data_IF_444799965296
#
_entry.id   IF_444799965296
#
_cell.length_a   1.000
_cell.length_b   1.000
_cell.length_c   1.000
_cell.angle_alpha   90.00
_cell.angle_beta   90.00
_cell.angle_gamma   90.00
#
_symmetry.space_group_name_H-M   'P 1'
#
loop_
_entity.id
_entity.type
_entity.pdbx_description
1 polymer ?
#
# COMPACT_ATOMS: atom_id res chain seq x y z
N UNK A 1 -15.41 -7.63 42.69
CA UNK A 1 -14.68 -6.52 42.39
C UNK A 1 -14.96 -6.64 40.64
N UNK A 2 -15.68 -6.30 39.72
CA UNK A 2 -15.72 -6.30 38.12
C UNK A 2 -14.39 -5.71 37.62
N UNK A 3 -13.10 -6.01 37.58
CA UNK A 3 -12.06 -5.72 36.30
C UNK A 3 -13.24 -5.39 35.24
N UNK A 4 -13.65 -4.01 35.14
CA UNK A 4 -14.45 -3.31 33.74
C UNK A 4 -12.45 -3.39 32.70
N UNK A 5 -12.76 -3.61 31.96
CA UNK A 5 -11.74 -3.24 30.75
C UNK A 5 -10.48 -4.07 30.75
N UNK A 6 -10.23 -5.92 30.43
CA UNK A 6 -9.67 -6.68 30.19
C UNK A 6 -9.02 -6.74 28.62
N UNK A 7 -9.43 -6.41 27.84
CA UNK A 7 -9.45 -6.69 26.14
C UNK A 7 -9.07 -6.06 25.28
N UNK A 8 -8.34 -4.42 25.59
CA UNK A 8 -7.68 -3.80 24.93
C UNK A 8 -5.75 -4.21 24.89
N UNK A 9 -5.15 -4.81 24.78
CA UNK A 9 -3.55 -4.71 24.78
C UNK A 9 -3.29 -3.71 23.98
N UNK A 10 -3.30 -2.67 23.70
CA UNK A 10 -2.66 -1.31 23.22
C UNK A 10 -0.99 -1.25 23.53
N UNK A 11 -0.21 -1.94 22.38
CA UNK A 11 1.08 -2.01 22.74
C UNK A 11 1.23 -0.31 21.42
N UNK A 12 1.76 0.83 22.35
CA UNK A 12 2.02 1.61 21.92
C UNK A 12 4.23 1.75 22.91
N UNK A 13 5.01 1.32 22.00
CA UNK A 13 5.88 1.83 22.15
C UNK A 13 6.28 3.27 22.22
N UNK A 14 6.44 3.32 24.05
CA UNK A 14 6.46 5.17 24.50
C UNK A 14 8.24 5.74 23.41
N UNK A 15 8.89 4.43 22.85
CA UNK A 15 10.01 5.13 22.22
C UNK A 15 9.61 5.48 20.47
N UNK A 16 10.33 6.53 20.31
CA UNK A 16 11.17 7.13 18.79
C UNK A 16 10.31 5.88 17.59
N UNK A 17 9.47 6.82 16.59
CA UNK A 17 9.52 6.58 15.45
C UNK A 17 11.00 6.07 15.16
N UNK A 18 11.43 4.99 13.98
CA UNK A 18 12.45 4.65 13.45
C UNK A 18 12.95 5.97 12.64
N UNK A 19 14.53 6.09 13.12
CA UNK A 19 15.61 6.68 12.38
C UNK A 19 16.20 6.78 11.09
N UNK A 20 15.40 5.72 11.05
CA UNK A 20 16.13 5.15 8.67
C UNK A 20 14.84 4.49 9.28
N UNK A 21 14.75 4.12 7.65
CA UNK A 21 13.91 3.57 6.56
C UNK A 21 15.09 1.98 6.43
N UNK A 22 14.68 0.83 6.27
CA UNK A 22 14.86 -0.08 5.56
C UNK A 22 14.53 -0.46 4.40
N UNK A 23 15.59 -0.87 3.80
CA UNK A 23 16.09 -1.68 2.36
C UNK A 23 16.21 -2.45 1.98
N UNK A 24 14.85 -3.61 1.10
CA UNK A 24 14.86 -4.62 1.16
C UNK A 24 16.33 -5.34 0.11
N UNK A 25 16.47 -4.35 -0.91
CA UNK A 25 17.33 -4.49 -1.97
C UNK A 25 18.83 -4.82 -1.77
N UNK A 26 19.07 -4.74 -0.31
CA UNK A 26 20.18 -5.04 0.32
C UNK A 26 20.23 -5.83 0.81
N UNK A 27 18.92 -6.98 1.26
CA UNK A 27 19.30 -8.36 1.31
C UNK A 27 18.38 -9.41 1.06
N UNK A 28 17.91 -8.92 -0.57
CA UNK A 28 17.61 -9.77 -1.49
C UNK A 28 18.01 -10.95 -1.79
N UNK A 29 17.64 -12.21 -2.09
CA UNK A 29 18.12 -13.63 -2.14
C UNK A 29 19.01 -13.70 -3.14
N UNK A 30 18.67 -12.90 -4.59
CA UNK A 30 18.98 -12.96 -6.11
C UNK A 30 19.01 -11.62 -6.11
N UNK A 31 19.31 -11.03 -7.23
CA UNK A 31 19.72 -9.39 -7.60
C UNK A 31 18.48 -9.35 -8.30
N UNK A 32 17.74 -8.10 -8.38
CA UNK A 32 16.67 -7.72 -8.63
C UNK A 32 17.04 -7.26 -10.33
N UNK A 33 16.24 -7.80 -11.05
CA UNK A 33 16.13 -7.51 -12.65
C UNK A 33 16.28 -6.22 -13.03
N UNK A 34 16.77 -5.52 -13.57
CA UNK A 34 17.02 -4.21 -13.61
C UNK A 34 15.78 -3.97 -14.91
N UNK A 35 15.27 -2.28 -14.83
CA UNK A 35 14.30 -1.90 -15.37
C UNK A 35 15.04 -1.73 -16.71
N UNK A 36 13.89 -1.83 -18.16
CA UNK A 36 14.19 -1.88 -19.31
C UNK A 36 13.48 -0.73 -20.01
N UNK A 37 14.13 -0.36 -21.46
CA UNK A 37 13.53 0.88 -21.84
C UNK A 37 12.66 0.37 -23.08
N UNK A 38 11.63 0.45 -23.36
CA UNK A 38 10.80 -0.39 -24.82
C UNK A 38 11.66 0.42 -26.04
N UNK A 39 12.00 -0.42 -27.07
CA UNK A 39 12.94 0.08 -28.39
C UNK A 39 11.94 1.51 -28.92
N UNK A 40 12.99 1.99 -29.33
CA UNK A 40 13.28 3.44 -29.26
C UNK A 40 12.47 4.56 -28.61
N UNK A 41 12.89 4.33 -27.15
CA UNK A 41 12.16 4.94 -26.15
C UNK A 41 13.10 4.99 -24.94
N UNK A 42 13.45 5.94 -24.19
CA UNK A 42 14.21 6.14 -23.08
C UNK A 42 13.59 6.77 -21.84
N UNK A 43 12.70 5.96 -21.39
CA UNK A 43 11.84 5.67 -20.29
C UNK A 43 12.67 5.89 -19.16
N UNK A 44 13.60 5.53 -18.87
CA UNK A 44 14.33 5.65 -17.42
C UNK A 44 14.95 6.58 -17.27
N UNK A 45 15.56 7.61 -18.10
CA UNK A 45 15.66 9.21 -18.65
C UNK A 45 14.48 9.88 -18.08
N UNK A 46 13.42 9.56 -18.84
CA UNK A 46 11.89 10.07 -18.81
C UNK A 46 11.76 10.50 -16.97
N UNK A 47 11.79 9.52 -15.92
CA UNK A 47 12.02 9.03 -14.78
C UNK A 47 12.73 10.50 -14.22
N UNK A 48 13.83 10.66 -14.39
CA UNK A 48 14.80 11.79 -13.95
C UNK A 48 13.64 12.84 -14.30
N UNK A 49 13.05 13.71 -15.10
CA UNK A 49 11.89 14.70 -15.06
C UNK A 49 10.77 14.61 -14.53
N UNK A 50 10.19 13.24 -14.18
CA UNK A 50 8.97 13.20 -13.91
C UNK A 50 9.14 13.06 -12.28
N UNK A 51 10.07 12.26 -11.62
CA UNK A 51 10.66 12.56 -10.23
C UNK A 51 11.26 13.19 -9.85
N UNK A 52 11.37 13.65 -8.32
CA UNK A 52 12.43 14.10 -7.42
C UNK A 52 13.51 13.73 -7.75
N UNK A 53 14.28 13.95 -7.61
CA UNK A 53 16.14 13.42 -7.66
C UNK A 53 16.18 12.89 -5.97
N UNK A 54 15.78 13.11 -5.15
CA UNK A 54 15.71 11.89 -3.68
C UNK A 54 14.86 11.27 -4.13
N UNK A 55 13.51 10.73 -4.17
CA UNK A 55 12.77 10.32 -5.21
C UNK A 55 13.26 8.99 -5.85
N UNK A 56 14.23 9.15 -7.11
CA UNK A 56 15.28 8.23 -7.70
C UNK A 56 16.44 8.33 -6.97
N UNK A 57 16.89 8.81 -6.03
CA UNK A 57 18.30 8.34 -5.31
C UNK A 57 17.23 6.80 -4.48
N UNK A 58 16.65 7.15 -3.80
CA UNK A 58 16.36 5.97 -2.95
C UNK A 58 15.14 4.94 -3.98
N UNK A 59 15.09 5.51 -5.29
CA UNK A 59 14.52 4.06 -5.85
C UNK A 59 15.40 3.09 -6.31
N UNK A 60 16.80 3.28 -6.76
CA UNK A 60 18.38 2.86 -7.17
C UNK A 60 18.83 2.67 -5.90
N UNK A 61 18.39 3.10 -4.63
CA UNK A 61 19.53 2.58 -3.46
C UNK A 61 19.55 0.99 -3.04
N UNK A 62 20.77 1.14 -2.66
CA UNK A 62 21.64 -0.13 -2.74
C UNK A 62 21.98 -0.65 -0.99
N UNK A 63 22.05 0.72 -0.57
CA UNK A 63 22.20 0.61 0.92
C UNK A 63 21.20 0.33 1.92
N UNK A 64 21.15 -0.75 2.48
CA UNK A 64 20.73 -1.41 3.89
C UNK A 64 19.95 -0.39 4.64
N UNK A 65 19.88 0.30 5.18
CA UNK A 65 19.03 1.64 5.96
C UNK A 65 19.87 3.12 5.22
N UNK A 66 18.10 3.56 5.25
CA UNK A 66 18.41 5.24 4.57
C UNK A 66 17.73 6.10 5.49
N UNK A 67 18.13 6.88 5.92
CA UNK A 67 18.02 8.04 6.98
C UNK A 67 16.77 8.56 6.56
N UNK A 68 15.72 8.80 7.95
CA UNK A 68 14.63 9.66 7.64
C UNK A 68 14.81 11.27 8.03
N UNK A 69 14.53 12.04 7.43
CA UNK A 69 15.28 13.29 7.89
C UNK A 69 14.05 13.94 9.04
N UNK A 70 14.62 14.47 9.56
CA UNK A 70 14.36 15.10 10.91
C UNK A 70 12.55 15.18 10.87
N UNK A 71 12.83 16.04 9.59
CA UNK A 71 11.26 16.76 9.66
C UNK A 71 10.41 16.22 9.00
N UNK A 72 10.62 14.82 8.72
CA UNK A 72 9.94 14.11 7.97
C UNK A 72 9.25 12.84 9.28
N UNK A 73 10.49 13.03 10.55
CA UNK A 73 10.20 12.43 11.63
C UNK A 73 9.19 12.99 12.43
N UNK A 74 9.23 14.39 12.31
CA UNK A 74 8.61 15.04 12.94
C UNK A 74 7.06 14.80 13.18
N UNK A 75 6.59 15.23 11.58
CA UNK A 75 5.63 14.94 10.74
C UNK A 75 4.61 13.79 10.73
N UNK A 76 5.80 12.58 10.92
CA UNK A 76 5.29 11.51 11.48
C UNK A 76 4.44 11.42 12.64
N UNK A 77 5.41 11.83 13.24
CA UNK A 77 4.92 11.86 15.55
C UNK A 77 4.03 12.83 15.58
N UNK A 78 3.58 13.56 14.42
CA UNK A 78 2.36 14.83 14.82
C UNK A 78 1.47 13.86 13.90
N UNK A 79 1.63 13.15 12.68
CA UNK A 79 0.53 11.92 12.17
C UNK A 79 0.38 10.95 13.14
N UNK A 80 0.48 10.72 14.30
CA UNK A 80 0.11 9.82 15.19
C UNK A 80 1.22 8.72 15.52
N UNK A 81 2.07 9.21 14.65
CA UNK A 81 3.23 7.33 14.82
C UNK A 81 3.93 7.66 16.17
N UNK A 82 4.46 6.36 16.75
CA UNK A 82 4.01 4.77 16.50
C UNK A 82 2.47 4.46 16.21
N UNK A 83 2.23 4.12 15.32
CA UNK A 83 0.70 3.26 15.42
C UNK A 83 0.42 2.56 16.19
N UNK A 84 -0.52 1.94 16.75
CA UNK A 84 -0.47 0.80 18.01
C UNK A 84 -0.50 -0.42 17.42
N UNK A 85 -0.12 -1.41 17.99
CA UNK A 85 -0.37 -2.77 17.60
C UNK A 85 -1.54 -2.98 18.94
N UNK A 86 -2.45 -3.94 18.55
CA UNK A 86 -3.76 -4.58 19.47
C UNK A 86 -3.92 -5.98 19.19
N UNK A 87 -4.38 -6.85 20.48
CA UNK A 87 -4.78 -8.06 20.04
C UNK A 87 -6.19 -8.29 19.84
N UNK A 88 -6.49 -9.38 19.13
CA UNK A 88 -8.04 -9.48 18.58
C UNK A 88 -8.27 -10.60 19.61
N UNK A 89 -8.65 -10.61 20.78
CA UNK A 89 -8.77 -11.02 21.73
C UNK A 89 -10.46 -11.63 21.48
N UNK A 90 -11.28 -10.57 21.12
CA UNK A 90 -12.58 -11.25 21.33
C UNK A 90 -12.86 -12.11 20.04
N UNK A 91 -12.17 -12.17 18.61
CA UNK A 91 -11.90 -12.61 17.81
C UNK A 91 -12.09 -14.16 17.78
N UNK A 92 -10.60 -13.93 18.53
CA UNK A 92 -9.68 -15.11 19.21
C UNK A 92 -11.06 -15.96 19.87
N UNK A 93 -11.30 -15.78 20.87
CA UNK A 93 -12.80 -16.50 21.51
C UNK A 93 -14.12 -16.60 20.81
N UNK A 94 -14.36 -15.40 20.06
CA UNK A 94 -15.38 -16.34 19.20
C UNK A 94 -15.07 -17.27 18.25
N UNK A 95 -13.75 -17.31 17.70
CA UNK A 95 -13.70 -18.22 17.21
C UNK A 95 -13.36 -19.70 17.54
N UNK A 96 -13.31 -19.78 18.54
CA UNK A 96 -12.77 -20.36 20.10
C UNK A 96 -11.22 -21.05 19.22
N UNK A 97 -10.42 -20.42 19.26
CA UNK A 97 -9.04 -20.95 18.68
C UNK A 97 -8.06 -20.50 19.78
N UNK A 98 -6.89 -21.08 19.51
CA UNK A 98 -5.60 -21.35 20.53
C UNK A 98 -4.92 -19.91 19.75
N UNK A 99 -5.06 -19.43 18.47
CA UNK A 99 -4.00 -18.76 18.00
C UNK A 99 -4.55 -17.29 18.63
N UNK A 100 -3.35 -16.82 18.61
CA UNK A 100 -3.41 -15.06 19.34
C UNK A 100 -3.09 -14.39 17.70
N UNK A 101 -4.11 -13.71 17.59
CA UNK A 101 -4.76 -12.66 16.39
C UNK A 101 -3.94 -11.26 16.73
N UNK A 102 -3.02 -10.79 16.25
CA UNK A 102 -2.21 -9.05 16.98
C UNK A 102 -3.05 -8.21 15.24
N UNK A 103 -3.08 -6.78 15.06
CA UNK A 103 -3.53 -6.33 14.20
C UNK A 103 -2.50 -4.59 14.56
N UNK A 104 -1.51 -4.21 13.32
CA UNK A 104 -1.31 -3.05 13.68
C UNK A 104 -2.16 -2.27 13.00
N UNK A 105 -2.32 -1.16 13.32
CA UNK A 105 -3.54 -0.04 13.79
C UNK A 105 -3.25 0.94 12.98
N UNK A 106 -2.71 0.86 10.94
CA UNK A 106 -2.39 1.99 10.63
C UNK A 106 -4.01 2.60 9.93
N UNK A 107 -4.97 2.07 10.63
CA UNK A 107 -6.13 3.22 10.56
C UNK A 107 -6.38 4.18 11.25
N UNK A 108 -5.59 4.27 12.75
CA UNK A 108 -5.42 5.17 13.22
C UNK A 108 -4.89 6.99 12.66
N UNK A 109 -4.06 6.44 11.44
CA UNK A 109 -3.64 7.41 10.58
C UNK A 109 -4.55 8.50 10.08
N UNK A 110 -3.96 9.89 10.04
CA UNK A 110 -5.50 10.92 9.99
C UNK A 110 -5.98 10.84 8.12
N UNK A 111 -5.38 9.96 7.63
CA UNK A 111 -6.45 9.09 6.39
C UNK A 111 -7.31 7.99 6.40
N UNK A 112 -6.64 7.73 7.30
CA UNK A 112 -7.05 6.12 7.94
C UNK A 112 -6.60 4.79 6.97
N UNK A 113 -5.23 5.42 6.76
CA UNK A 113 -4.58 4.29 5.98
C UNK A 113 -2.62 4.19 6.22
N UNK A 114 -2.09 3.54 5.48
CA UNK A 114 -0.54 3.46 6.06
C UNK A 114 -0.07 4.35 4.67
N UNK A 115 -0.76 5.12 3.84
CA UNK A 115 -0.16 5.85 2.39
C UNK A 115 0.76 7.14 2.52
N UNK A 116 0.25 7.73 4.18
CA UNK A 116 0.53 9.14 4.32
C UNK A 116 2.31 8.79 4.80
N UNK A 117 2.63 7.51 4.79
CA UNK A 117 4.31 7.33 5.58
C UNK A 117 4.70 7.33 4.23
N UNK A 118 4.36 7.65 2.89
CA UNK A 118 5.16 7.66 1.63
C UNK A 118 4.72 9.17 1.06
N UNK A 119 3.76 9.24 1.77
CA UNK A 119 3.01 11.06 0.82
C UNK A 119 4.11 11.70 1.62
N UNK A 120 4.25 12.06 2.97
CA UNK A 120 4.82 13.07 3.63
C UNK A 120 6.52 12.83 2.99
N UNK A 121 7.33 11.90 3.16
CA UNK A 121 8.51 12.11 2.31
C UNK A 121 8.40 12.69 0.73
N UNK A 122 7.64 12.14 0.02
CA UNK A 122 7.81 12.70 -1.21
C UNK A 122 7.30 14.10 -1.14
N UNK A 123 5.73 14.40 -0.80
CA UNK A 123 5.96 15.82 -0.78
C UNK A 123 6.90 16.79 -0.13
N UNK A 124 7.92 16.37 1.27
CA UNK A 124 9.03 16.84 1.70
C UNK A 124 10.04 16.97 0.72
N UNK A 125 10.64 15.98 0.23
CA UNK A 125 11.42 16.00 -1.15
C UNK A 125 11.51 16.92 -2.23
N UNK A 126 9.98 16.95 -2.74
CA UNK A 126 9.79 17.99 -3.53
C UNK A 126 10.06 19.11 -3.06
N UNK A 127 9.29 19.58 -1.84
CA UNK A 127 9.34 21.15 -1.17
C UNK A 127 11.07 21.49 -1.48
N UNK A 128 11.50 20.57 -0.51
CA UNK A 128 13.14 20.73 -0.28
C UNK A 128 13.83 21.23 -2.05
N UNK A 129 13.33 20.60 -2.88
CA UNK A 129 13.58 20.90 -4.28
C UNK A 129 13.49 21.88 -4.53
N UNK A 130 12.16 22.87 -4.37
CA UNK A 130 11.71 23.93 -4.79
C UNK A 130 10.70 23.90 -6.28
N UNK A 131 10.47 22.18 -5.99
CA UNK A 131 8.65 21.91 -6.68
C UNK A 131 7.54 22.56 -6.29
N UNK A 132 6.91 23.14 -6.96
CA UNK A 132 5.39 23.59 -6.48
C UNK A 132 4.53 22.94 -6.72
N UNK A 133 4.05 22.27 -7.08
CA UNK A 133 3.30 20.90 -7.44
C UNK A 133 3.35 19.57 -7.78
N UNK A 134 2.59 18.55 -7.27
CA UNK A 134 2.89 17.31 -7.08
C UNK A 134 1.38 16.62 -7.94
N UNK A 135 1.40 16.21 -8.71
CA UNK A 135 0.46 14.72 -9.67
C UNK A 135 0.90 13.61 -9.40
N UNK A 136 -0.51 12.77 -9.26
CA UNK A 136 -0.61 11.72 -8.89
C UNK A 136 -1.90 11.09 -9.47
N UNK A 137 -1.77 9.60 -9.79
CA UNK A 137 -2.95 8.79 -10.03
C UNK A 137 -3.26 8.52 -8.53
N UNK A 138 -4.61 7.98 -8.10
CA UNK A 138 -5.53 7.24 -7.44
C UNK A 138 -6.92 6.24 -7.75
N UNK A 139 -6.69 5.28 -6.96
CA UNK A 139 -7.33 3.89 -7.81
C UNK A 139 -8.51 4.15 -6.82
N UNK A 140 -8.73 4.31 -5.27
CA UNK A 140 -9.91 4.39 -4.30
C UNK A 140 -9.96 5.52 -4.07
N UNK A 141 -8.76 6.24 -4.22
CA UNK A 141 -8.96 7.99 -3.23
C UNK A 141 -7.92 7.82 -2.43
N UNK A 142 -7.57 7.10 -1.74
CA UNK A 142 -6.66 6.52 -0.80
C UNK A 142 -5.64 7.33 -1.06
N UNK A 143 -4.60 6.90 -1.95
CA UNK A 143 -2.98 7.63 -1.78
C UNK A 143 -3.51 9.22 -2.26
N UNK A 144 -4.48 9.58 -2.80
CA UNK A 144 -4.95 11.03 -3.81
C UNK A 144 -4.78 11.76 -1.76
N UNK A 145 -5.97 10.98 -1.02
CA UNK A 145 -6.55 11.72 0.27
C UNK A 145 -5.01 11.72 0.64
N UNK A 146 -4.18 10.60 1.25
CA UNK A 146 -2.58 10.93 1.91
C UNK A 146 -1.83 11.85 1.15
N UNK A 147 -1.59 12.03 0.25
CA UNK A 147 -0.99 13.37 -0.65
C UNK A 147 -1.88 14.70 -0.76
N UNK A 148 -2.56 14.87 -1.07
CA UNK A 148 -3.37 15.70 -0.68
C UNK A 148 -3.02 16.80 0.56
N UNK A 149 -3.30 15.44 1.90
CA UNK A 149 -2.80 16.02 2.80
C UNK A 149 -1.37 16.50 3.19
N UNK A 150 -0.77 15.49 2.55
CA UNK A 150 0.87 15.62 2.58
C UNK A 150 1.60 17.06 2.01
N UNK A 151 0.37 16.97 1.18
CA UNK A 151 0.76 19.02 -0.02
C UNK A 151 0.58 20.00 1.03
N UNK A 152 -0.63 20.04 1.24
CA UNK A 152 -0.96 20.97 2.56
C UNK A 152 -0.32 20.91 3.68
N UNK A 153 0.37 20.33 4.28
CA UNK A 153 1.16 20.75 5.06
C UNK A 153 2.54 21.15 4.99
N UNK A 154 2.77 20.70 3.56
CA UNK A 154 4.13 21.41 3.25
C UNK A 154 4.16 22.45 2.34
N UNK A 155 2.56 23.47 2.10
CA UNK A 155 2.27 24.33 0.83
C UNK A 155 2.61 24.02 -0.30
N UNK A 156 2.15 22.63 -0.55
CA UNK A 156 2.22 22.08 -2.32
C UNK A 156 0.83 21.83 -2.65
N UNK A 157 1.01 22.65 -4.50
CA UNK A 157 -0.34 21.98 -4.88
C UNK A 157 -0.21 20.60 -5.22
N UNK A 158 -1.44 20.16 -5.26
CA UNK A 158 -1.72 18.97 -5.69
C UNK A 158 -2.86 18.51 -6.24
N UNK A 159 -2.26 17.63 -8.07
CA UNK A 159 -3.10 16.91 -9.02
C UNK A 159 -3.60 15.80 -8.56
N UNK A 160 -4.90 14.99 -8.79
CA UNK A 160 -5.14 13.99 -8.38
C UNK A 160 -5.98 13.56 -9.69
N UNK A 161 -5.42 12.55 -10.54
CA UNK A 161 -6.56 11.40 -11.15
C UNK A 161 -7.07 10.44 -10.80
N UNK A 162 -8.35 10.51 -10.40
CA UNK A 162 -8.31 9.27 -9.91
C UNK A 162 -9.57 8.40 -11.06
N UNK A 163 -9.39 7.06 -10.60
CA UNK A 163 -9.94 6.30 -11.70
C UNK A 163 -11.54 6.62 -11.60
N UNK A 164 -11.82 6.75 -13.03
CA UNK A 164 -13.89 6.87 -12.66
C UNK A 164 -14.46 5.72 -12.60
N UNK A 165 -14.32 5.19 -12.35
CA UNK A 165 -14.99 4.04 -11.67
C UNK A 165 -15.33 4.16 -10.09
N UNK A 166 -14.12 4.50 -9.13
CA UNK A 166 -14.10 4.78 -7.98
C UNK A 166 -14.60 6.33 -7.84
N UNK A 167 -14.21 7.31 -8.36
CA UNK A 167 -14.86 8.74 -8.61
C UNK A 167 -16.17 8.79 -8.05
N UNK A 168 -16.91 7.71 -9.25
CA UNK A 168 -18.48 7.75 -9.02
C UNK A 168 -19.00 7.32 -8.06
N UNK A 169 -18.34 6.09 -7.60
CA UNK A 169 -18.74 5.49 -6.09
C UNK A 169 -18.40 5.86 -4.73
N UNK A 170 -17.62 6.75 -5.04
CA UNK A 170 -16.89 7.37 -3.72
C UNK A 170 -16.71 8.76 -3.62
N UNK A 171 -17.69 9.64 -4.02
CA UNK A 171 -17.71 10.77 -4.03
C UNK A 171 -17.10 11.72 -2.77
N UNK A 172 -17.23 10.97 -1.33
CA UNK A 172 -16.57 11.31 -0.09
C UNK A 172 -15.10 11.91 -0.41
N UNK A 173 -14.62 10.78 -0.89
CA UNK A 173 -13.15 10.96 -1.33
C UNK A 173 -12.76 12.12 -1.91
N UNK A 174 -13.15 12.68 -2.81
CA UNK A 174 -13.09 13.60 -3.76
C UNK A 174 -13.37 14.92 -2.49
N UNK A 175 -14.48 15.05 -1.81
CA UNK A 175 -15.17 16.26 -1.16
C UNK A 175 -13.66 16.04 0.15
N UNK A 176 -13.15 14.63 0.86
CA UNK A 176 -11.84 15.18 1.51
C UNK A 176 -10.49 15.41 0.97
N UNK A 177 -10.32 14.87 -0.31
CA UNK A 177 -9.25 16.18 -1.49
C UNK A 177 -9.26 17.10 -1.15
N UNK A 178 -10.86 17.80 -1.79
CA UNK A 178 -10.91 19.41 -1.89
C UNK A 178 -10.81 20.01 -0.51
N UNK A 179 -11.02 19.30 0.54
CA UNK A 179 -10.64 20.31 1.87
C UNK A 179 -9.24 20.36 2.30
N UNK A 180 -8.33 19.14 2.07
CA UNK A 180 -6.67 19.47 1.60
C UNK A 180 -6.13 19.80 0.49
N UNK A 181 -6.91 20.84 0.18
CA UNK A 181 -6.92 21.59 -1.48
C UNK A 181 -6.27 20.98 -2.90
N UNK A 182 -6.70 19.73 -2.92
CA UNK A 182 -6.13 18.91 -3.80
C UNK A 182 -7.07 19.11 -4.92
N UNK A 183 -6.49 19.19 -5.82
CA UNK A 183 -7.46 19.32 -7.76
C UNK A 183 -7.80 17.95 -7.94
N UNK A 184 -8.74 17.17 -7.94
CA UNK A 184 -9.53 15.93 -8.25
C UNK A 184 -10.39 15.52 -9.94
N UNK A 185 -9.65 14.88 -10.42
CA UNK A 185 -10.09 14.73 -11.84
C UNK A 185 -10.05 13.09 -11.45
N UNK A 186 -11.72 12.68 -12.41
CA UNK A 186 -12.11 11.48 -13.06
C UNK A 186 -11.16 11.14 -14.44
N UNK A 187 -10.13 10.00 -14.20
CA UNK A 187 -9.49 9.29 -14.65
C UNK A 187 -9.98 8.73 -15.75
N UNK A 188 -10.15 8.64 -17.17
CA UNK A 188 -9.78 9.27 -18.39
C UNK A 188 -10.26 11.03 -18.09
N UNK A 189 -9.14 11.66 -18.62
CA UNK A 189 -10.13 13.15 -18.10
C UNK A 189 -9.67 13.77 -19.35
N UNK A 190 -10.62 15.28 -19.54
CA UNK A 190 -10.13 15.81 -20.90
C UNK A 190 -9.02 16.71 -20.73
N UNK A 191 -8.51 16.74 -19.51
CA UNK A 191 -7.43 17.89 -19.32
C UNK A 191 -6.30 17.32 -19.82
N UNK A 192 -5.99 16.02 -19.74
CA UNK A 192 -4.76 15.61 -20.48
C UNK A 192 -4.97 14.62 -22.24
N UNK A 193 -4.13 14.94 -23.00
CA UNK A 193 -3.70 13.88 -24.23
C UNK A 193 -4.04 12.63 -24.12
N UNK A 194 -3.56 12.05 -23.26
CA UNK A 194 -4.22 10.53 -22.90
C UNK A 194 -5.49 10.19 -22.22
N UNK A 195 -6.00 11.34 -21.51
CA UNK A 195 -7.41 10.87 -21.42
C UNK A 195 -8.54 11.05 -22.04
N UNK A 196 -8.18 12.42 -23.28
CA UNK A 196 -9.13 13.12 -24.72
C UNK A 196 -8.83 11.75 -25.51
N UNK A 197 -7.64 11.14 -25.65
CA UNK A 197 -7.53 9.93 -26.76
C UNK A 197 -8.44 8.68 -26.40
N UNK A 198 -8.35 8.10 -25.04
CA UNK A 198 -9.13 6.91 -24.25
C UNK A 198 -10.60 7.61 -24.53
N UNK A 199 -11.22 8.74 -24.13
CA UNK A 199 -12.60 8.64 -24.48
C UNK A 199 -12.98 9.21 -25.66
N UNK A 200 -12.23 9.56 -26.63
CA UNK A 200 -12.48 9.39 -28.14
C UNK A 200 -12.73 8.30 -28.66
N UNK A 201 -11.80 7.32 -28.47
CA UNK A 201 -12.20 5.90 -28.60
C UNK A 201 -13.14 5.24 -28.01
N UNK A 202 -13.33 5.82 -26.55
CA UNK A 202 -14.74 4.86 -26.24
C UNK A 202 -14.83 5.97 -24.41
N UNK A 203 -15.86 6.80 -25.12
CA UNK A 203 -16.77 7.68 -24.26
C UNK A 203 -17.09 7.04 -22.82
N UNK A 204 -17.34 5.95 -23.28
CA UNK A 204 -17.69 5.34 -21.91
C UNK A 204 -16.96 4.64 -21.01
N UNK A 205 -15.59 4.89 -21.11
CA UNK A 205 -14.25 4.14 -20.16
C UNK A 205 -14.47 4.38 -18.73
N UNK A 206 -14.52 3.44 -18.20
CA UNK A 206 -14.80 3.46 -16.53
C UNK A 206 -12.99 3.95 -15.90
N UNK A 207 -12.43 3.98 -17.00
CA UNK A 207 -10.72 4.29 -16.20
C UNK A 207 -9.65 3.02 -15.39
N UNK A 208 -8.53 2.92 -15.33
CA UNK A 208 -7.94 1.73 -15.03
C UNK A 208 -6.72 2.44 -14.34
N UNK A 209 -5.90 1.98 -13.02
CA UNK A 209 -4.98 2.80 -12.51
C UNK A 209 -3.76 3.13 -13.52
N UNK A 210 -3.31 2.26 -14.70
CA UNK A 210 -2.57 2.40 -15.67
C UNK A 210 -3.27 3.37 -16.08
N UNK A 211 -4.22 3.77 -16.84
CA UNK A 211 -4.55 5.22 -17.58
C UNK A 211 -4.32 6.57 -16.66
N UNK A 212 -4.74 5.91 -15.20
CA UNK A 212 -4.70 7.34 -14.65
C UNK A 212 -3.10 8.05 -13.97
N UNK A 213 -2.15 6.85 -14.14
CA UNK A 213 -0.53 7.28 -14.35
C UNK A 213 -0.28 7.78 -15.75
N UNK A 214 -0.74 6.83 -16.60
CA UNK A 214 -0.39 7.84 -18.11
C UNK A 214 -0.33 8.98 -18.01
N UNK A 215 -1.82 9.63 -17.46
CA UNK A 215 -2.71 11.22 -17.05
C UNK A 215 -1.24 11.97 -16.54
N UNK A 216 -1.00 11.19 -14.72
CA UNK A 216 -0.41 12.11 -14.07
C UNK A 216 0.79 12.50 -14.71
N UNK A 217 1.85 11.03 -15.36
CA UNK A 217 3.02 10.96 -15.71
C UNK A 217 3.08 12.30 -17.29
N UNK A 218 2.08 12.00 -18.00
CA UNK A 218 2.03 13.69 -18.77
C UNK A 218 2.26 14.66 -18.66
N UNK A 219 1.63 15.20 -17.58
CA UNK A 219 1.41 16.62 -16.74
C UNK A 219 2.57 17.26 -16.10
N UNK A 220 3.38 15.81 -15.30
CA UNK A 220 4.66 15.73 -15.11
C UNK A 220 6.02 15.64 -16.33
N UNK A 221 5.88 15.49 -17.16
CA UNK A 221 6.66 15.06 -18.31
C UNK A 221 6.50 16.76 -19.13
N UNK A 222 5.06 17.32 -18.92
CA UNK A 222 5.29 18.17 -19.69
C UNK A 222 5.56 20.14 -19.17
N UNK A 223 5.62 19.47 -17.82
CA UNK A 223 5.91 20.75 -17.07
C UNK A 223 7.02 20.50 -15.58
N UNK A 224 8.34 21.48 -15.92
CA UNK A 224 9.24 21.10 -14.93
C UNK A 224 8.91 21.34 -13.92
N UNK A 225 7.91 22.41 -13.36
CA UNK A 225 7.63 22.47 -12.12
C UNK A 225 6.78 21.72 -10.98
N UNK A 226 6.60 20.26 -11.91
CA UNK A 226 5.35 19.35 -11.36
C UNK A 226 6.11 18.04 -11.32
N UNK A 227 6.02 17.52 -10.26
CA UNK A 227 6.67 15.80 -10.15
C UNK A 227 5.64 15.11 -9.83
N UNK A 228 5.60 13.81 -10.62
CA UNK A 228 5.12 12.53 -10.25
C UNK A 228 5.43 12.13 -8.85
N UNK A 229 3.81 11.54 -8.39
CA UNK A 229 4.53 10.79 -6.93
C UNK A 229 3.33 9.56 -7.18
N UNK A 230 3.43 8.47 -6.40
CA UNK A 230 2.93 7.33 -6.50
C UNK A 230 3.05 6.54 -5.08
N UNK A 231 1.93 5.83 -4.99
CA UNK A 231 1.56 5.26 -3.56
C UNK A 231 2.08 3.62 -3.17
N UNK A 232 2.48 2.54 -4.44
CA UNK A 232 2.60 1.36 -4.15
C UNK A 232 4.28 1.07 -5.31
N UNK A 233 4.28 0.28 -5.36
CA UNK A 233 5.10 -0.40 -6.68
C UNK A 233 6.63 -0.20 -6.56
N UNK A 234 7.02 0.76 -6.61
CA UNK A 234 8.36 1.85 -6.34
C UNK A 234 8.96 1.12 -5.30
N UNK A 235 10.57 0.82 -5.31
CA UNK A 235 10.69 0.55 -4.10
C UNK A 235 11.29 2.44 -3.07
N UNK A 236 11.23 3.26 -3.49
CA UNK A 236 11.07 4.03 -2.56
C UNK A 236 10.25 3.89 -1.76
N UNK A 237 8.71 3.69 -2.49
CA UNK A 237 7.57 3.65 -1.82
C UNK A 237 7.62 2.63 -0.70
N UNK A 238 8.35 1.23 -1.30
CA UNK A 238 8.21 -0.06 -0.40
C UNK A 238 9.17 0.87 0.76
N UNK A 239 10.09 1.18 0.79
CA UNK A 239 11.06 1.58 1.59
C UNK A 239 10.50 2.29 2.97
N UNK A 240 9.77 3.09 2.46
CA UNK A 240 8.88 4.36 3.17
C UNK A 240 8.07 3.48 4.35
N UNK A 241 7.61 3.01 3.48
CA UNK A 241 6.53 2.11 4.26
C UNK A 241 7.32 1.23 5.58
N UNK A 242 8.56 0.56 5.19
CA UNK A 242 8.87 -0.16 6.45
C UNK A 242 8.89 0.07 7.91
N UNK A 243 8.61 1.60 8.26
CA UNK A 243 8.50 2.33 9.54
C UNK A 243 7.06 1.38 9.98
N UNK A 244 6.25 0.80 9.09
CA UNK A 244 5.59 0.19 10.26
C UNK A 244 6.11 -1.31 10.70
N UNK A 245 6.97 -2.38 9.54
CA UNK A 245 7.53 -3.32 10.13
C UNK A 245 8.83 -3.17 11.41
N UNK A 246 9.07 -2.03 11.18
CA UNK A 246 10.35 -1.48 12.26
C UNK A 246 9.22 -1.69 13.37
N UNK A 247 8.37 -0.49 13.69
CA UNK A 247 7.56 -0.59 14.16
C UNK A 247 7.27 -1.68 15.32
N UNK A 248 6.55 -2.92 14.34
CA UNK A 248 6.03 -3.96 14.65
C UNK A 248 6.69 -4.96 15.32
N UNK A 249 8.03 -4.83 15.08
CA UNK A 249 8.83 -5.87 15.46
C UNK A 249 9.05 -5.39 17.29
N UNK A 250 9.30 -4.17 17.47
CA UNK A 250 9.23 -3.50 18.25
C UNK A 250 8.48 -4.17 19.58
N UNK A 251 7.28 -3.70 19.17
CA UNK A 251 5.85 -4.02 19.50
C UNK A 251 5.72 -4.97 19.89
N UNK A 252 6.41 -5.84 18.76
CA UNK A 252 6.37 -7.48 19.25
C UNK A 252 6.73 -8.10 20.15
N UNK A 253 8.00 -7.68 19.91
CA UNK A 253 9.14 -7.79 21.13
C UNK A 253 8.68 -7.35 22.55
N UNK A 254 8.26 -6.35 22.57
CA UNK A 254 7.59 -6.09 23.96
C UNK A 254 6.22 -6.43 24.36
N UNK A 255 5.44 -7.52 23.69
CA UNK A 255 4.48 -8.59 23.69
C UNK A 255 4.98 -10.02 24.17
N UNK A 256 6.74 -9.58 23.80
CA UNK A 256 6.85 -11.39 24.12
C UNK A 256 6.26 -12.64 23.26
N UNK A 257 6.28 -11.83 22.24
CA UNK A 257 5.71 -12.24 21.29
C UNK A 257 7.01 -12.57 19.49
N UNK A 258 6.43 -13.88 19.14
CA UNK A 258 7.36 -14.14 17.51
C UNK A 258 5.90 -14.76 16.50
N UNK A 259 5.44 -13.86 15.33
CA UNK A 259 4.94 -14.02 14.54
C UNK A 259 5.34 -15.50 13.96
N UNK A 260 4.40 -16.55 13.55
CA UNK A 260 4.57 -17.83 13.23
C UNK A 260 3.84 -17.37 11.53
N UNK A 261 2.90 -16.55 11.55
CA UNK A 261 2.33 -16.18 10.33
C UNK A 261 1.99 -15.27 10.18
N UNK A 262 2.53 -14.19 9.02
CA UNK A 262 2.22 -12.53 8.95
C UNK A 262 1.39 -12.58 7.80
N UNK A 263 0.60 -12.04 7.36
CA UNK A 263 -0.51 -11.54 6.16
C UNK A 263 -0.92 -10.29 6.19
N UNK A 264 -0.71 -10.31 4.84
CA UNK A 264 -1.15 -8.55 4.35
C UNK A 264 -1.45 -9.01 3.15
N UNK A 265 -2.45 -7.94 2.58
CA UNK A 265 -3.48 -7.55 1.14
C UNK A 265 -2.36 -6.95 0.35
N UNK A 266 -2.73 -7.17 -0.79
CA UNK A 266 -1.75 -7.00 -2.30
C UNK A 266 -2.34 -6.27 -3.38
N UNK A 267 -2.02 -5.34 -3.54
CA UNK A 267 -2.38 -4.64 -4.54
C UNK A 267 -0.65 -4.69 -5.42
N UNK A 268 -0.66 -3.54 -5.86
CA UNK A 268 0.61 -3.21 -5.89
C UNK A 268 1.81 -3.22 -4.79
N UNK A 269 1.53 -4.08 -3.85
CA UNK A 269 2.60 -4.40 -3.01
C UNK A 269 3.27 -3.04 -2.07
N UNK A 270 2.68 -2.28 -1.52
CA UNK A 270 3.03 -1.01 -0.40
C UNK A 270 2.67 -1.24 1.14
N UNK A 271 1.56 -2.06 0.52
CA UNK A 271 1.20 -2.58 2.15
C UNK A 271 1.80 -3.60 2.78
N UNK A 272 1.98 -4.77 1.87
CA UNK A 272 2.79 -6.28 2.16
C UNK A 272 4.36 -5.67 2.55
N UNK A 273 4.90 -5.18 1.78
CA UNK A 273 6.08 -4.50 1.40
C UNK A 273 6.58 -3.81 3.49
N UNK A 274 5.79 -3.20 3.24
CA UNK A 274 5.65 -2.14 4.96
C UNK A 274 5.53 -3.03 6.10
N UNK A 275 5.14 -3.88 5.76
CA UNK A 275 4.85 -4.96 7.01
C UNK A 275 5.73 -5.99 7.30
N UNK A 276 5.65 -6.55 5.98
CA UNK A 276 6.62 -7.52 5.87
C UNK A 276 8.35 -7.60 6.21
N UNK A 277 8.69 -6.08 4.99
CA UNK A 277 10.41 -6.90 4.88
C UNK A 277 11.08 -6.78 5.98
N UNK A 278 10.81 -5.94 6.78
CA UNK A 278 12.01 -6.20 8.03
C UNK A 278 12.02 -7.27 8.66
N UNK A 279 10.91 -8.49 8.36
CA UNK A 279 10.96 -9.94 8.73
C UNK A 279 10.86 -10.59 8.17
N UNK A 280 11.07 -10.21 6.85
CA UNK A 280 11.63 -11.30 5.71
C UNK A 280 13.06 -11.17 5.40
N UNK A 281 13.80 -10.33 6.39
CA UNK A 281 15.28 -10.24 6.35
C UNK A 281 15.92 -11.29 6.91
N UNK A 282 14.84 -11.45 8.33
CA UNK A 282 15.53 -12.71 9.41
C UNK A 282 15.38 -14.20 8.44
N UNK A 283 14.15 -14.29 7.96
CA UNK A 283 14.05 -15.67 7.46
C UNK A 283 15.40 -15.65 6.17
N UNK A 284 15.27 -15.07 5.80
CA UNK A 284 16.39 -14.93 4.45
C UNK A 284 17.81 -15.13 4.93
N UNK A 285 17.95 -14.60 6.22
CA UNK A 285 19.30 -14.84 7.13
C UNK A 285 19.25 -16.43 8.26
N UNK A 286 17.72 -17.23 7.49
CA UNK A 286 17.44 -18.00 7.94
C UNK A 286 17.43 -18.11 10.25
N UNK A 287 17.46 -17.07 10.43
CA UNK A 287 16.71 -16.68 11.88
C UNK A 287 15.65 -17.01 12.43
N UNK A 288 14.55 -17.02 11.30
CA UNK A 288 12.98 -17.07 11.54
C UNK A 288 12.60 -18.13 10.54
N UNK A 289 11.23 -18.02 10.73
CA UNK A 289 10.24 -20.01 10.16
C UNK A 289 9.16 -19.35 9.88
N UNK A 290 9.04 -17.83 10.21
CA UNK A 290 7.76 -17.15 9.58
C UNK A 290 7.51 -17.46 8.47
N UNK A 291 6.17 -17.74 8.09
CA UNK A 291 5.25 -17.89 6.89
C UNK A 291 5.06 -16.55 6.53
N UNK A 292 5.17 -15.88 5.62
CA UNK A 292 4.36 -14.89 4.56
C UNK A 292 3.44 -14.93 3.81
N UNK A 293 2.19 -14.40 4.12
CA UNK A 293 1.07 -14.02 3.00
C UNK A 293 0.70 -13.07 2.41
N UNK A 294 0.83 -13.21 1.26
CA UNK A 294 0.27 -12.03 0.21
C UNK A 294 -0.87 -12.34 -0.06
N UNK A 295 -2.53 -11.75 0.25
CA UNK A 295 -3.90 -11.68 -0.11
C UNK A 295 -4.55 -10.58 -1.08
N UNK A 296 -4.58 -11.23 -2.48
CA UNK A 296 -5.12 -10.60 -3.34
C UNK A 296 -6.89 -10.61 -4.01
N UNK A 297 -7.78 -10.12 -4.34
CA UNK A 297 -9.00 -10.05 -4.62
C UNK A 297 -8.81 -11.07 -5.90
N UNK A 298 -9.67 -12.50 -6.00
CA UNK A 298 -9.73 -13.62 -6.89
C UNK A 298 -9.99 -12.31 -8.72
N UNK A 299 -10.45 -11.31 -8.27
CA UNK A 299 -11.20 -10.61 -9.49
C UNK A 299 -9.73 -9.64 -10.30
N UNK A 300 -8.59 -9.81 -9.59
CA UNK A 300 -7.60 -8.99 -9.89
C UNK A 300 -6.15 -9.83 -9.28
N UNK A 301 -6.14 -11.15 -10.11
CA UNK A 301 -5.37 -12.15 -9.58
C UNK A 301 -3.98 -11.93 -10.08
N UNK A 302 -3.19 -10.89 -9.57
CA UNK A 302 -1.79 -10.58 -10.44
C UNK A 302 -0.68 -12.10 -10.03
N UNK A 303 -0.33 -11.90 -8.25
CA UNK A 303 0.36 -13.19 -8.12
C UNK A 303 0.32 -14.19 -8.09
N UNK A 304 -1.02 -14.63 -8.05
CA UNK A 304 -1.28 -16.15 -8.30
C UNK A 304 -1.95 -16.19 -9.84
N UNK A 305 -2.09 -15.55 -10.49
CA UNK A 305 -2.42 -15.87 -12.32
C UNK A 305 -2.02 -14.86 -13.36
N UNK A 306 -0.85 -13.68 -12.71
CA UNK A 306 0.04 -13.34 -13.47
C UNK A 306 0.93 -13.80 -13.46
N UNK A 307 1.55 -13.38 -15.08
CA UNK A 307 2.77 -13.76 -15.53
C UNK A 307 3.80 -12.98 -14.87
N UNK A 308 5.40 -13.86 -14.58
CA UNK A 308 6.00 -12.82 -14.14
C UNK A 308 7.36 -12.72 -15.37
N UNK A 309 7.17 -11.17 -15.93
CA UNK A 309 7.74 -10.88 -17.00
C UNK A 309 7.94 -9.63 -16.51
N UNK A 310 8.50 -8.90 -17.99
CA UNK A 310 8.65 -7.26 -18.39
C UNK A 310 7.55 -6.81 -18.71
N UNK A 311 6.75 -5.45 -17.60
CA UNK A 311 6.11 -5.43 -18.12
C UNK A 311 5.60 -3.73 -17.94
N UNK A 312 4.94 -2.83 -18.51
CA UNK A 312 4.72 -0.93 -18.05
C UNK A 312 4.05 -0.68 -16.92
N UNK A 313 4.33 0.39 -16.09
CA UNK A 313 3.64 0.79 -14.85
C UNK A 313 1.76 1.59 -15.51
N UNK A 314 1.99 1.59 -17.06
CA UNK A 314 1.22 2.57 -17.56
C UNK A 314 0.84 1.91 -18.63
N UNK A 315 -0.65 2.51 -18.98
CA UNK A 315 -0.84 2.22 -20.32
C UNK A 315 0.20 2.82 -21.74
N UNK A 316 0.14 3.98 -21.17
CA UNK A 316 0.97 4.50 -22.60
C UNK A 316 2.36 4.45 -22.57
N UNK A 317 2.71 3.66 -21.76
CA UNK A 317 4.58 3.39 -21.71
C UNK A 317 5.00 4.72 -21.62
N UNK A 318 5.24 5.51 -20.78
CA UNK A 318 5.75 6.71 -20.07
C UNK A 318 7.09 5.69 -19.21
N UNK A 319 6.48 4.88 -18.15
CA UNK A 319 7.40 4.15 -17.60
C UNK A 319 7.74 3.31 -17.91
N UNK A 320 9.49 3.17 -17.62
CA UNK A 320 10.55 1.51 -18.06
C UNK A 320 9.39 0.29 -17.60
N UNK A 321 9.93 -0.40 -18.53
CA UNK A 321 9.34 -2.21 -18.13
C UNK A 321 9.66 -2.67 -16.71
N UNK A 322 9.31 -3.16 -15.92
CA UNK A 322 9.72 -3.39 -14.59
C UNK A 322 9.20 -5.04 -14.90
N UNK A 323 10.28 -6.01 -14.23
CA UNK A 323 9.86 -7.60 -14.16
C UNK A 323 9.38 -7.61 -12.64
N UNK A 324 8.25 -7.90 -13.16
CA UNK A 324 7.03 -8.37 -12.15
C UNK A 324 5.69 -9.24 -12.84
N UNK A 325 5.52 -9.75 -11.42
CA UNK A 325 4.22 -10.51 -11.60
C UNK A 325 2.92 -9.66 -12.39
N UNK A 326 2.16 -9.37 -13.66
CA UNK A 326 1.04 -8.61 -14.12
C UNK A 326 0.42 -9.55 -14.84
N UNK A 327 -1.02 -8.97 -14.85
CA UNK A 327 -1.67 -9.09 -15.69
C UNK A 327 -1.78 -9.05 -17.25
N UNK A 328 -0.61 -8.28 -17.71
CA UNK A 328 -0.83 -7.23 -18.78
C UNK A 328 -1.34 -5.46 -18.45
N UNK A 329 -0.45 -4.59 -18.86
CA UNK A 329 -0.52 -3.20 -18.76
C UNK A 329 -2.00 -2.78 -19.36
N UNK A 330 -2.98 -3.44 -19.94
CA UNK A 330 -4.23 -3.01 -20.94
C UNK A 330 -4.89 -3.90 -19.74
N UNK A 331 -4.54 -4.59 -18.78
CA UNK A 331 -5.97 -4.67 -18.07
C UNK A 331 -6.74 -3.93 -17.05
N UNK A 332 -8.08 -3.77 -17.68
CA UNK A 332 -9.27 -3.31 -16.38
C UNK A 332 -9.79 -4.56 -15.52
N UNK A 333 -9.34 -4.02 -14.48
CA UNK A 333 -9.71 -4.76 -13.24
C UNK A 333 -11.27 -4.81 -13.55
N UNK A 334 -12.41 -5.39 -13.03
CA UNK A 334 -13.87 -5.39 -12.80
C UNK A 334 -13.69 -4.69 -11.31
N UNK A 335 -15.24 -4.15 -11.38
CA UNK A 335 -15.20 -2.66 -10.49
C UNK A 335 -15.98 -3.29 -9.13
N UNK A 336 -14.81 -4.39 -8.31
CA UNK A 336 -14.90 -4.43 -7.32
C UNK A 336 -14.34 -3.47 -5.93
N UNK A 337 -15.01 -3.48 -4.54
CA UNK A 337 -14.83 -2.71 -3.97
C UNK A 337 -13.90 -2.41 -3.43
N UNK A 338 -13.22 -3.30 -2.89
CA UNK A 338 -11.23 -3.13 -2.71
C UNK A 338 -10.70 -2.33 -4.23
N UNK A 339 -11.08 -1.28 -3.81
CA UNK A 339 -10.42 -0.73 -5.63
C UNK A 339 -8.41 -0.19 -4.99
N UNK A 340 -8.20 -0.48 -4.09
CA UNK A 340 -6.97 0.22 -3.72
C UNK A 340 -6.36 -1.27 -4.15
N UNK A 341 -6.64 -2.73 -4.34
CA UNK A 341 -6.24 -3.90 -4.90
C UNK A 341 -6.27 -4.02 -6.46
N UNK A 342 -6.99 -2.77 -7.24
CA UNK A 342 -7.33 -3.17 -8.63
C UNK A 342 -6.01 -2.88 -9.27
N UNK A 343 -4.60 -3.19 -8.98
CA UNK A 343 -3.97 -2.55 -9.99
C UNK A 343 -3.06 -4.05 -10.97
N UNK A 344 -2.73 -3.83 -12.33
CA UNK A 344 -2.78 -5.17 -13.01
C UNK A 344 -1.13 -5.43 -12.79
N UNK A 345 -0.13 -5.22 -11.98
CA UNK A 345 1.23 -5.15 -11.66
C UNK A 345 1.54 -5.21 -10.15
N UNK A 346 2.93 -5.96 -9.62
CA UNK A 346 3.13 -6.17 -8.43
C UNK A 346 4.43 -5.67 -8.47
N UNK A 347 5.14 -4.73 -8.01
CA UNK A 347 6.38 -4.11 -7.01
C UNK A 347 7.13 -5.41 -7.53
N UNK A 348 8.78 -5.29 -8.38
CA UNK A 348 9.68 -5.98 -8.81
C UNK A 348 9.72 -6.96 -7.61
N UNK A 349 10.42 -5.97 -6.41
CA UNK A 349 10.70 -7.16 -5.02
C UNK A 349 9.57 -7.99 -4.32
N UNK A 350 8.59 -7.52 -4.25
CA UNK A 350 7.35 -8.42 -3.90
C UNK A 350 7.32 -9.50 -4.68
N UNK A 351 7.52 -9.50 -6.16
CA UNK A 351 7.10 -10.12 -7.19
C UNK A 351 8.55 -11.34 -6.99
N UNK A 352 9.74 -10.93 -6.93
CA UNK A 352 10.79 -11.33 -6.71
C UNK A 352 11.19 -12.50 -5.71
N UNK A 353 10.63 -11.61 -4.62
CA UNK A 353 10.12 -12.57 -3.42
C UNK A 353 9.38 -13.81 -3.31
N UNK A 354 8.12 -13.61 -4.06
CA UNK A 354 6.75 -14.34 -4.13
C UNK A 354 7.94 -15.72 -5.33
N UNK A 355 8.17 -15.34 -5.94
CA UNK A 355 8.90 -16.47 -7.20
C UNK A 355 10.00 -17.12 -6.82
N UNK A 356 10.73 -16.48 -5.57
CA UNK A 356 11.65 -17.75 -4.77
C UNK A 356 11.27 -17.97 -3.51
N UNK A 357 10.04 -18.11 -3.46
CA UNK A 357 8.68 -19.04 -2.53
C UNK A 357 9.17 -18.26 -1.18
N UNK A 358 9.80 -17.40 -0.99
CA UNK A 358 10.12 -16.63 0.22
C UNK A 358 8.11 -15.79 0.79
N UNK A 359 7.50 -15.48 0.08
CA UNK A 359 5.77 -15.19 0.19
C UNK A 359 5.01 -16.17 -0.65
N UNK A 360 4.26 -16.13 0.00
CA UNK A 360 2.86 -17.35 -0.41
C UNK A 360 1.84 -16.60 -0.45
N UNK A 361 1.47 -16.82 -2.26
CA UNK A 361 0.77 -15.86 -2.86
C UNK A 361 -1.11 -16.31 -3.00
N UNK A 362 -1.88 -15.67 -2.32
CA UNK A 362 -3.15 -16.14 -1.74
C UNK A 362 -4.45 -15.35 -2.57
N UNK A 363 -5.53 -15.80 -3.32
CA UNK A 363 -6.33 -14.90 -3.61
C UNK A 363 -7.71 -15.53 -2.92
N UNK A 364 -8.61 -14.46 -2.67
CA UNK A 364 -9.83 -14.38 -1.63
C UNK A 364 -11.47 -13.86 -2.78
N UNK A 365 -12.14 -14.51 -2.54
CA UNK A 365 -13.60 -14.13 -3.28
C UNK A 365 -14.09 -12.79 -2.35
N UNK A 366 -14.73 -11.58 -3.41
CA UNK A 366 -15.46 -10.81 -2.43
C UNK A 366 -16.36 -10.76 -1.39
N UNK A 367 -17.03 -11.34 -1.46
CA UNK A 367 -18.09 -11.86 -0.68
C UNK A 367 -17.69 -12.65 0.69
N UNK A 368 -17.02 -13.17 0.64
CA UNK A 368 -16.24 -14.15 1.93
C UNK A 368 -15.33 -13.08 2.38
N UNK A 369 -14.52 -12.05 1.55
CA UNK A 369 -13.93 -11.46 2.64
C UNK A 369 -14.49 -10.12 3.09
N UNK A 370 -15.98 -10.00 2.77
CA UNK A 370 -16.69 -8.54 3.36
C UNK A 370 -17.40 -9.80 4.68
N UNK A 371 -17.82 -10.75 4.75
CA UNK A 371 -18.50 -11.86 5.87
C UNK A 371 -17.14 -12.03 7.11
N UNK A 372 -16.03 -11.78 6.34
CA UNK A 372 -14.49 -11.59 7.77
C UNK A 372 -14.63 -10.66 7.99
N UNK A 373 -14.69 -9.25 7.41
CA UNK A 373 -14.51 -7.98 7.79
C UNK A 373 -15.50 -7.36 9.11
N UNK A 374 -17.27 -7.91 8.26
CA UNK A 374 -18.29 -7.68 9.38
C UNK A 374 -17.74 -8.63 10.23
N UNK A 375 -17.55 -9.42 10.50
CA UNK A 375 -16.82 -11.14 11.41
C UNK A 375 -16.08 -9.91 12.18
N UNK A 376 -15.16 -9.22 11.97
CA UNK A 376 -13.77 -8.62 12.66
C UNK A 376 -14.52 -7.70 13.51
N UNK A 377 -15.67 -6.83 12.21
CA UNK A 377 -16.19 -5.51 12.94
C UNK A 377 -16.86 -5.89 13.99
N UNK A 378 -17.90 -6.82 14.07
CA UNK A 378 -18.80 -7.15 15.40
C UNK A 378 -18.29 -7.47 16.39
N UNK A 379 -16.75 -8.18 16.37
CA UNK A 379 -15.91 -8.53 17.74
C UNK A 379 -15.06 -7.51 18.10
N UNK A 380 -14.57 -6.80 17.47
CA UNK A 380 -13.21 -5.76 17.76
C UNK A 380 -14.06 -4.30 17.97
N UNK A 381 -14.85 -3.93 17.61
CA UNK A 381 -15.36 -2.55 16.74
C UNK A 381 -15.06 -1.33 15.77
N UNK A 382 -14.18 -2.51 15.12
CA UNK A 382 -13.03 -1.59 13.65
C UNK A 382 -13.83 -1.93 12.84
N UNK A 383 -14.48 -1.08 12.15
CA UNK A 383 -14.81 -1.33 10.51
C UNK A 383 -13.21 -0.79 10.02
N UNK A 384 -13.11 -1.97 9.50
CA UNK A 384 -11.46 -2.60 8.11
C UNK A 384 -12.07 -1.96 7.02
N UNK A 385 -11.18 -1.48 5.76
CA UNK A 385 -11.25 -1.16 4.48
C UNK A 385 -11.45 -2.40 3.79
N UNK A 386 -12.56 -2.59 3.05
CA UNK A 386 -12.65 -3.49 2.16
C UNK A 386 -11.03 -4.14 1.45
N UNK A 387 -9.71 -3.25 1.42
CA UNK A 387 -8.85 -4.21 1.20
C UNK A 387 -8.46 -5.10 2.23
N UNK A 388 -8.26 -4.53 3.79
CA UNK A 388 -7.95 -5.19 4.71
C UNK A 388 -8.73 -6.48 4.78
N UNK A 389 -9.58 -6.49 4.73
CA UNK A 389 -10.59 -7.72 4.95
C UNK A 389 -10.29 -8.96 3.92
N UNK A 390 -9.51 -8.83 2.79
CA UNK A 390 -8.64 -9.89 2.64
C UNK A 390 -7.37 -10.40 3.57
N UNK A 391 -6.88 -9.33 4.06
CA UNK A 391 -5.70 -10.16 5.33
C UNK A 391 -6.63 -11.07 6.25
N UNK A 392 -8.03 -10.24 6.74
CA UNK A 392 -8.63 -10.83 7.98
C UNK A 392 -9.21 -12.16 7.60
N UNK A 393 -9.44 -12.16 6.38
CA UNK A 393 -10.29 -13.39 5.99
C UNK A 393 -8.88 -14.63 6.35
N UNK A 394 -7.84 -14.39 5.57
CA UNK A 394 -6.64 -15.43 5.88
C UNK A 394 -6.59 -15.49 6.95
N UNK A 395 -6.11 -14.59 7.91
CA UNK A 395 -6.21 -14.68 9.19
C UNK A 395 -6.89 -15.50 10.14
N UNK A 396 -8.46 -15.22 9.60
CA UNK A 396 -9.22 -16.29 10.67
C UNK A 396 -9.37 -17.59 9.93
N UNK A 397 -8.65 -17.93 8.56
CA UNK A 397 -8.55 -18.84 8.12
C UNK A 397 -7.92 -19.95 8.40
N UNK A 398 -6.54 -19.41 9.29
CA UNK A 398 -5.51 -19.92 9.60
C UNK A 398 -5.79 -20.18 10.86
N UNK A 399 -6.13 -19.39 12.15
CA UNK A 399 -7.03 -19.60 13.48
C UNK A 399 -7.68 -20.29 13.42
N UNK A 400 -9.13 -20.55 12.32
CA UNK A 400 -9.92 -22.08 12.49
C UNK A 400 -9.01 -23.09 12.27
N UNK A 401 -7.64 -23.40 11.40
CA UNK A 401 -6.68 -24.39 11.02
C UNK A 401 -5.90 -24.63 12.68
N UNK A 402 -5.32 -23.59 13.72
CA UNK A 402 -5.33 -23.64 14.60
C UNK A 402 -6.19 -24.19 15.55
N UNK A 403 -7.02 -24.12 15.57
CA UNK A 403 -8.42 -24.77 16.24
C UNK A 403 -8.74 -26.53 15.94
N UNK A 404 -8.60 -26.13 14.42
CA UNK A 404 -9.04 -27.90 14.90
C UNK A 404 -7.78 -28.38 14.55
N UNK A 405 -5.93 -28.37 14.83
CA UNK A 405 -5.00 -28.88 15.10
C UNK A 405 -4.74 -28.85 16.77
N UNK A 406 -5.30 -27.97 17.72
CA UNK A 406 -5.04 -27.87 18.44
C UNK A 406 -3.78 -26.70 18.40
N UNK A 407 -2.81 -26.76 17.49
CA UNK A 407 -1.70 -26.13 17.44
C UNK A 407 -1.82 -24.15 17.78
N UNK A 408 -1.41 -23.85 18.77
CA UNK A 408 -1.26 -22.59 18.78
C UNK A 408 -0.04 -21.80 18.20
N UNK A 409 -0.42 -20.84 17.37
CA UNK A 409 0.49 -19.68 16.57
C UNK A 409 0.02 -18.45 16.93
N UNK A 410 1.04 -17.33 16.80
CA UNK A 410 0.80 -16.04 16.65
C UNK A 410 0.55 -15.36 15.22
N UNK A 411 -0.56 -15.03 14.83
CA UNK A 411 -0.62 -14.44 13.42
C UNK A 411 -0.66 -13.15 13.65
N UNK A 412 -0.48 -12.34 13.53
CA UNK A 412 -0.28 -10.85 12.69
C UNK A 412 -0.57 -10.35 10.93
N UNK A 413 -1.67 -9.30 11.18
CA UNK A 413 -1.88 -8.78 10.06
C UNK A 413 -1.67 -7.48 10.53
N UNK A 414 -2.85 -6.30 9.73
CA UNK A 414 -2.88 -5.14 9.65
C UNK A 414 -4.25 -4.62 9.36
N UNK A 415 -4.56 -3.72 10.32
CA UNK A 415 -6.14 -2.66 9.84
C UNK A 415 -5.51 -1.88 9.49
N UNK A 416 -6.80 -1.36 8.26
CA UNK A 416 -6.83 0.12 7.89
C UNK A 416 -8.24 0.32 8.32
N UNK A 417 -8.74 1.48 8.29
CA UNK A 417 -10.23 1.81 8.23
C UNK A 417 -10.47 2.50 7.29
N UNK A 418 -11.66 1.88 7.00
CA UNK A 418 -12.82 2.91 6.13
C UNK A 418 -13.53 4.09 6.60
N UNK A 419 -12.62 5.47 7.09
CA UNK A 419 -13.95 6.59 7.76
C UNK A 419 -14.83 6.38 6.92
N UNK A 420 -16.26 6.70 7.71
CA UNK A 420 -17.38 6.58 6.80
C UNK A 420 -17.91 7.34 6.20
N UNK A 421 -17.87 7.16 5.08
CA UNK A 421 -19.00 7.83 4.00
C UNK A 421 -20.51 7.07 3.57
N UNK A 422 -21.48 7.57 2.93
CA UNK A 422 -22.48 6.94 2.24
C UNK A 422 -22.28 5.54 1.65
N UNK A 423 -20.84 5.06 1.64
CA UNK A 423 -20.78 3.40 1.37
C UNK A 423 -20.97 2.00 2.01
N UNK A 424 -21.41 2.44 3.06
CA UNK A 424 -21.86 1.19 4.17
C UNK A 424 -23.28 0.87 4.48
N UNK A 425 -23.74 1.56 3.05
CA UNK A 425 -24.92 1.16 2.41
C UNK A 425 -25.41 0.43 1.31
N UNK A 426 -24.37 0.00 0.93
CA UNK A 426 -24.73 -1.28 -0.61
C UNK A 426 -24.89 -2.59 0.24
#
# INVERSE_FOLDING_TARGET
>A
RSTLFPYTTLFRSSTEVPKKWYNINADLPVELPEPKNSEGKDQINALQKAFTKEGLAQEFATDRYIKIPSEVRELYMEMGRPTPLSRAKRLEEYLNTPAKIYFKREDTSPTGSHKLNSAIPQAYFAKKEGIERLTTETGAGQWGTALSLACNLLDLECTVYMVKVSFNQKPDRKNIMDIYNGKVYASPSENTKVGREILEKNPSHLGSLGVAISEAMEEALENDEVKYTLGSVLNHVMLHQTIIGQELKTQLEIAEEEPDVMIACAGGGSNLAGSLFPFIKDKIDGNSNTQFIAVEPSACPTLTKGSYEYDFGDVNGFTPMLKMFTLGHDFVAPSVHAGGLRYHGMSPQVSLLTKEGYIEPRSAHQKEVFEAGVCFARNEGILPAPETTHAIKVAIDEAIKCKKTGKEKTISTRSEERRVGKECRS
#
